data_IF_338093150449
#
_entry.id   IF_338093150449
#
_cell.length_a   1.000
_cell.length_b   1.000
_cell.length_c   1.000
_cell.angle_alpha   90.00
_cell.angle_beta   90.00
_cell.angle_gamma   90.00
#
_symmetry.space_group_name_H-M   'P 1'
#
loop_
_entity.id
_entity.type
_entity.pdbx_description
1 polymer ?
#
# COMPACT_ATOMS: atom_id res chain seq x y z
N UNK A 1 -33.29 -20.07 -84.98
CA UNK A 1 -34.00 -18.83 -84.60
C UNK A 1 -32.88 -17.85 -84.97
N UNK A 2 -33.73 -16.35 -84.89
CA UNK A 2 -34.62 -15.88 -84.35
C UNK A 2 -34.51 -15.59 -82.77
N UNK A 3 -34.36 -15.43 -82.36
CA UNK A 3 -34.05 -13.82 -81.68
C UNK A 3 -33.27 -13.25 -80.82
N UNK A 4 -32.57 -12.09 -80.53
CA UNK A 4 -32.75 -10.47 -81.32
C UNK A 4 -33.48 -9.47 -80.40
N UNK A 5 -32.50 -8.73 -79.87
CA UNK A 5 -32.65 -7.38 -79.60
C UNK A 5 -32.85 -7.92 -78.12
N UNK A 6 -32.67 -6.92 -77.13
CA UNK A 6 -31.98 -5.94 -76.68
C UNK A 6 -31.46 -5.19 -74.90
N UNK A 7 -31.10 -4.15 -73.93
CA UNK A 7 -30.69 -3.44 -74.46
C UNK A 7 -29.38 -2.64 -73.52
N UNK A 8 -28.82 -1.97 -72.92
CA UNK A 8 -28.83 -0.31 -73.45
C UNK A 8 -29.04 0.92 -72.23
N UNK A 9 -27.66 1.19 -72.00
CA UNK A 9 -27.11 2.57 -71.01
C UNK A 9 -27.26 2.05 -69.57
N UNK A 10 -26.58 2.80 -68.25
CA UNK A 10 -25.76 4.20 -68.68
C UNK A 10 -25.14 4.10 -67.53
N UNK A 11 -24.33 5.33 -67.31
CA UNK A 11 -23.67 5.35 -66.08
C UNK A 11 -24.05 6.65 -65.46
N UNK A 12 -24.22 5.71 -63.59
CA UNK A 12 -25.21 6.53 -63.03
C UNK A 12 -23.94 7.18 -61.77
N UNK A 13 -24.83 8.20 -61.45
CA UNK A 13 -23.79 8.94 -60.15
C UNK A 13 -23.50 8.46 -58.33
N UNK A 14 -22.43 8.37 -58.06
CA UNK A 14 -22.52 8.38 -56.66
C UNK A 14 -23.60 9.58 -56.31
N UNK A 15 -23.91 8.51 -54.79
CA UNK A 15 -24.66 9.81 -53.72
C UNK A 15 -24.50 9.64 -51.94
N UNK A 16 -23.62 10.05 -51.68
CA UNK A 16 -23.11 9.61 -50.38
C UNK A 16 -24.22 9.77 -49.09
N UNK A 17 -24.53 8.69 -48.57
CA UNK A 17 -25.68 8.30 -47.27
C UNK A 17 -25.05 8.30 -46.33
N UNK A 18 -24.66 9.47 -45.79
CA UNK A 18 -23.66 9.20 -44.46
C UNK A 18 -24.64 8.47 -43.20
N UNK A 19 -24.57 7.22 -43.22
CA UNK A 19 -25.50 6.76 -41.62
C UNK A 19 -24.63 6.75 -40.83
N UNK A 20 -25.12 7.93 -39.85
CA UNK A 20 -24.44 8.74 -38.59
C UNK A 20 -24.87 7.32 -37.80
N UNK A 21 -24.14 5.93 -37.68
CA UNK A 21 -24.36 4.80 -36.49
C UNK A 21 -24.32 5.43 -35.13
N UNK A 22 -25.36 5.11 -34.64
CA UNK A 22 -26.22 4.86 -33.78
C UNK A 22 -25.50 4.67 -32.67
N UNK A 23 -24.62 5.22 -31.85
CA UNK A 23 -24.20 4.32 -30.92
C UNK A 23 -24.88 3.10 -29.90
N UNK A 24 -24.35 1.90 -29.45
CA UNK A 24 -25.12 1.14 -29.24
C UNK A 24 -25.15 1.47 -27.44
N UNK A 25 -26.58 1.49 -26.97
CA UNK A 25 -27.07 1.35 -25.96
C UNK A 25 -26.74 0.67 -24.85
N UNK A 26 -26.23 1.15 -23.67
CA UNK A 26 -25.60 0.58 -22.47
C UNK A 26 -26.42 -0.45 -22.49
N UNK A 27 -26.36 -1.43 -21.86
CA UNK A 27 -26.89 -2.84 -21.18
C UNK A 27 -26.84 -2.79 -19.91
N UNK A 28 -27.87 -2.47 -18.95
CA UNK A 28 -28.00 -2.12 -17.57
C UNK A 28 -28.24 -3.65 -16.81
N UNK A 29 -27.88 -4.73 -17.13
CA UNK A 29 -27.77 -5.86 -16.81
C UNK A 29 -27.26 -6.43 -15.53
N UNK A 30 -25.67 -5.98 -15.38
CA UNK A 30 -24.48 -5.32 -14.50
C UNK A 30 -25.02 -4.09 -13.97
N UNK A 31 -24.92 -3.81 -12.71
CA UNK A 31 -24.99 -2.35 -12.21
C UNK A 31 -23.58 -1.63 -12.25
N UNK A 32 -24.18 -0.55 -12.33
CA UNK A 32 -22.72 0.85 -11.91
C UNK A 32 -21.90 0.64 -10.85
N UNK A 33 -20.41 0.36 -11.04
CA UNK A 33 -19.84 0.03 -9.66
C UNK A 33 -20.03 0.68 -8.94
N UNK A 34 -20.88 1.75 -8.50
CA UNK A 34 -20.97 2.84 -7.26
C UNK A 34 -19.93 2.75 -6.23
N UNK A 35 -19.68 1.13 -5.73
CA UNK A 35 -18.84 0.73 -4.32
C UNK A 35 -16.87 1.18 -4.56
N UNK A 36 -16.62 1.04 -6.03
CA UNK A 36 -15.50 1.26 -6.85
C UNK A 36 -15.38 2.83 -6.41
N UNK A 37 -16.98 3.40 -7.50
CA UNK A 37 -16.39 4.96 -7.17
C UNK A 37 -16.26 5.38 -5.64
N UNK A 38 -17.27 4.82 -5.24
CA UNK A 38 -17.14 5.59 -3.55
C UNK A 38 -15.76 4.98 -2.93
N UNK A 39 -15.31 4.01 -3.40
CA UNK A 39 -13.37 3.50 -2.56
C UNK A 39 -12.87 4.75 -3.14
N UNK A 40 -12.93 4.72 -4.23
CA UNK A 40 -12.07 5.93 -4.90
C UNK A 40 -11.58 7.36 -4.32
N UNK A 41 -13.19 7.92 -4.42
CA UNK A 41 -13.62 8.94 -3.27
C UNK A 41 -13.11 9.19 -1.95
N UNK A 42 -13.57 8.04 -1.12
CA UNK A 42 -13.45 8.45 -0.07
C UNK A 42 -12.24 7.76 0.83
N UNK A 43 -11.59 6.19 0.09
CA UNK A 43 -10.42 5.71 0.67
C UNK A 43 -9.11 6.12 0.02
N UNK A 44 -9.44 6.74 -1.28
CA UNK A 44 -7.77 6.52 -1.95
C UNK A 44 -7.61 8.07 -2.57
N UNK A 45 -8.44 8.78 -3.05
CA UNK A 45 -8.45 10.27 -2.87
C UNK A 45 -8.84 11.49 -1.75
N UNK A 46 -10.34 11.96 -2.14
CA UNK A 46 -10.87 13.10 -1.44
C UNK A 46 -10.79 12.98 0.01
N UNK A 47 -10.88 11.66 0.42
CA UNK A 47 -11.39 11.31 1.93
C UNK A 47 -13.17 11.52 2.14
N UNK A 48 -13.61 10.77 3.11
CA UNK A 48 -14.43 10.71 3.45
C UNK A 48 -15.50 12.47 3.56
N UNK A 49 -14.90 13.20 4.30
CA UNK A 49 -15.46 14.67 3.89
C UNK A 49 -15.20 15.23 3.11
N UNK A 50 -14.20 14.78 1.73
CA UNK A 50 -14.24 14.82 0.83
C UNK A 50 -14.73 16.25 0.24
N UNK A 51 -15.99 16.58 0.19
CA UNK A 51 -16.80 17.35 -0.47
C UNK A 51 -17.48 16.90 -1.79
N UNK A 52 -17.46 16.09 -1.98
CA UNK A 52 -18.34 15.40 -2.76
C UNK A 52 -19.88 14.56 -2.70
N UNK A 53 -20.70 14.56 -3.81
CA UNK A 53 -22.32 14.02 -3.77
C UNK A 53 -22.25 12.80 -4.03
N UNK A 54 -23.58 12.53 -3.56
CA UNK A 54 -23.69 10.79 -4.50
C UNK A 54 -24.18 10.93 -6.21
N UNK A 55 -24.46 11.91 -6.84
CA UNK A 55 -24.52 12.32 -8.16
C UNK A 55 -23.01 12.15 -8.79
N UNK A 56 -21.88 12.58 -7.87
CA UNK A 56 -20.57 12.57 -7.94
C UNK A 56 -20.20 11.14 -8.25
N UNK A 57 -20.75 10.49 -7.11
CA UNK A 57 -20.39 8.44 -7.52
C UNK A 57 -21.02 8.16 -8.52
N UNK A 58 -22.37 8.38 -8.60
CA UNK A 58 -22.91 7.80 -10.07
C UNK A 58 -22.29 8.20 -11.30
N UNK A 59 -21.67 9.33 -10.91
CA UNK A 59 -20.95 10.05 -12.09
C UNK A 59 -19.42 9.73 -12.84
N UNK A 60 -18.66 9.26 -11.31
CA UNK A 60 -17.72 8.68 -11.40
C UNK A 60 -17.93 7.15 -11.71
N UNK A 61 -18.80 6.33 -11.68
CA UNK A 61 -19.04 5.17 -11.61
C UNK A 61 -19.78 4.58 -12.82
N UNK A 62 -19.83 5.73 -13.72
CA UNK A 62 -20.26 6.00 -15.17
C UNK A 62 -18.84 6.17 -15.86
N UNK A 63 -18.28 7.09 -15.63
CA UNK A 63 -16.65 7.32 -16.22
C UNK A 63 -15.90 6.46 -16.45
N UNK A 64 -15.69 5.30 -15.49
CA UNK A 64 -14.73 4.07 -15.32
C UNK A 64 -16.24 2.61 -15.91
N UNK A 65 -17.12 2.85 -16.45
CA UNK A 65 -17.24 1.93 -17.47
C UNK A 65 -16.60 1.58 -18.66
N UNK A 66 -16.67 0.03 -18.52
CA UNK A 66 -15.95 -0.10 -19.59
C UNK A 66 -14.32 -0.49 -19.50
N UNK A 67 -13.89 -0.04 -18.05
CA UNK A 67 -12.53 -0.28 -17.41
C UNK A 67 -12.33 -1.48 -17.15
N UNK A 68 -11.84 -2.76 -16.82
CA UNK A 68 -11.49 -3.69 -17.09
C UNK A 68 -10.19 -4.24 -16.72
N UNK A 69 -10.51 -5.22 -16.33
CA UNK A 69 -8.76 -6.35 -16.18
C UNK A 69 -9.29 -7.66 -16.66
N UNK A 70 -7.90 -8.22 -17.57
CA UNK A 70 -8.01 -9.75 -18.08
C UNK A 70 -7.37 -10.64 -16.79
N UNK A 71 -7.69 -11.78 -16.65
CA UNK A 71 -7.02 -12.74 -15.99
C UNK A 71 -5.59 -12.96 -16.14
N UNK A 72 -4.64 -12.92 -15.90
CA UNK A 72 -3.06 -13.25 -15.77
C UNK A 72 -2.97 -13.77 -17.28
N UNK A 73 -3.68 -15.55 -16.71
CA UNK A 73 -3.70 -16.64 -17.86
C UNK A 73 -4.57 -16.39 -18.77
N UNK A 74 -5.57 -15.25 -19.16
CA UNK A 74 -6.12 -15.05 -19.92
C UNK A 74 -5.11 -13.91 -20.97
N UNK A 75 -4.87 -13.11 -20.15
CA UNK A 75 -3.67 -11.84 -20.68
C UNK A 75 -2.55 -12.57 -21.31
N UNK A 76 -1.89 -13.65 -21.03
CA UNK A 76 -0.37 -14.32 -21.69
C UNK A 76 -0.19 -14.39 -22.79
N UNK A 77 -1.52 -14.94 -23.80
CA UNK A 77 -1.30 -15.58 -24.88
C UNK A 77 -2.56 -15.27 -25.87
N UNK A 78 -3.50 -14.90 -25.45
CA UNK A 78 -4.93 -15.21 -26.28
C UNK A 78 -5.94 -14.03 -26.14
N UNK A 79 -5.81 -13.43 -25.15
CA UNK A 79 -6.45 -12.05 -24.89
C UNK A 79 -5.90 -11.00 -25.87
N UNK A 80 -4.87 -10.73 -25.17
CA UNK A 80 -3.96 -9.54 -25.16
C UNK A 80 -3.86 -9.44 -26.82
N UNK A 81 -3.15 -9.64 -27.31
CA UNK A 81 -2.82 -9.43 -28.83
C UNK A 81 -4.04 -9.29 -30.07
N UNK A 82 -5.33 -10.29 -29.38
CA UNK A 82 -6.41 -9.63 -30.48
C UNK A 82 -6.60 -8.39 -29.88
N UNK A 83 -6.40 -8.35 -28.88
CA UNK A 83 -7.19 -6.53 -27.97
C UNK A 83 -6.25 -5.53 -28.76
N UNK A 84 -4.41 -5.84 -28.42
CA UNK A 84 -4.11 -4.94 -29.18
C UNK A 84 -3.49 -4.94 -31.04
N UNK A 85 -4.28 -6.16 -31.21
CA UNK A 85 -4.47 -5.50 -33.42
C UNK A 85 -4.97 -4.45 -34.07
N UNK A 86 -4.43 -4.15 -34.60
CA UNK A 86 -4.94 -2.55 -35.46
C UNK A 86 -6.85 -2.53 -35.60
N UNK A 87 -7.29 -4.42 -36.27
CA UNK A 87 -8.94 -3.72 -35.71
C UNK A 87 -8.99 -3.70 -34.58
N UNK A 88 -8.85 -4.18 -33.68
CA UNK A 88 -9.41 -3.68 -31.92
C UNK A 88 -9.04 -2.25 -31.81
N UNK A 89 -8.04 -1.62 -31.86
CA UNK A 89 -7.54 -0.18 -31.70
C UNK A 89 -8.42 0.39 -32.55
N UNK A 90 -8.97 0.35 -33.90
CA UNK A 90 -9.80 1.23 -34.50
C UNK A 90 -11.54 0.68 -34.29
N UNK A 91 -11.54 -0.13 -33.52
CA UNK A 91 -12.92 -0.07 -32.57
C UNK A 91 -12.79 0.91 -31.07
N UNK A 92 -11.76 1.09 -30.80
CA UNK A 92 -12.42 1.85 -29.47
C UNK A 92 -11.35 1.21 -27.98
N UNK A 93 -10.73 -0.24 -28.43
CA UNK A 93 -9.88 -0.79 -27.43
C UNK A 93 -8.70 -0.31 -27.19
N UNK A 94 -8.53 0.38 -25.53
CA UNK A 94 -7.10 -0.14 -25.53
C UNK A 94 -6.63 -1.50 -24.42
N UNK A 95 -5.13 -1.56 -23.98
CA UNK A 95 -5.54 -2.55 -23.11
C UNK A 95 -3.69 -2.68 -23.03
N UNK A 96 -2.80 -2.49 -21.38
CA UNK A 96 -1.49 -2.43 -21.26
C UNK A 96 -1.45 -3.79 -20.15
N UNK A 97 -0.46 -4.52 -20.19
CA UNK A 97 -0.32 -5.22 -19.49
C UNK A 97 -2.04 -6.71 -19.07
N UNK A 98 -2.69 -6.05 -17.97
CA UNK A 98 -3.66 -6.84 -17.95
C UNK A 98 -4.98 -5.96 -17.69
N UNK A 99 -4.27 -4.77 -17.92
CA UNK A 99 -5.61 -4.05 -17.90
C UNK A 99 -6.06 -3.05 -19.32
N UNK A 100 -7.48 -3.52 -19.65
CA UNK A 100 -8.34 -3.29 -20.81
C UNK A 100 -9.42 -2.21 -20.78
N UNK A 101 -9.34 -1.40 -21.36
CA UNK A 101 -10.76 -0.89 -21.87
C UNK A 101 -11.70 -1.07 -23.25
N UNK A 102 -12.87 -1.20 -22.81
CA UNK A 102 -14.11 -2.08 -23.62
C UNK A 102 -14.97 -1.32 -23.99
N UNK A 103 -14.97 -0.22 -25.00
CA UNK A 103 -16.12 0.93 -25.63
C UNK A 103 -16.78 0.38 -25.67
N UNK A 104 -17.41 -0.63 -26.05
CA UNK A 104 -18.97 -1.22 -25.94
C UNK A 104 -19.55 -1.53 -24.64
N UNK A 105 -18.69 -1.49 -23.93
CA UNK A 105 -19.45 -1.42 -21.85
C UNK A 105 -19.41 0.11 -21.66
N UNK A 106 -18.89 1.07 -21.96
CA UNK A 106 -18.83 2.29 -21.60
C UNK A 106 -20.40 3.02 -21.92
N UNK A 107 -20.50 3.82 -20.58
CA UNK A 107 -21.70 4.81 -20.71
C UNK A 107 -21.19 6.37 -21.58
N UNK A 108 -20.80 6.26 -22.75
CA UNK A 108 -20.47 6.78 -23.25
C UNK A 108 -21.69 8.61 -23.38
N UNK A 109 -22.64 8.63 -22.57
CA UNK A 109 -23.43 9.74 -22.42
C UNK A 109 -22.47 10.81 -21.75
N UNK A 110 -23.04 11.76 -21.38
CA UNK A 110 -22.24 12.84 -20.72
C UNK A 110 -22.79 12.95 -19.08
N UNK A 111 -21.56 13.35 -18.39
CA UNK A 111 -21.77 13.29 -17.18
C UNK A 111 -21.06 14.74 -16.73
N UNK A 112 -21.23 14.71 -15.08
CA UNK A 112 -20.19 16.10 -14.57
C UNK A 112 -20.19 15.57 -13.02
N UNK A 113 -18.60 15.66 -12.68
CA UNK A 113 -17.81 15.03 -11.34
C UNK A 113 -17.25 16.44 -10.87
N UNK A 114 -17.56 16.76 -10.10
CA UNK A 114 -17.22 17.79 -8.61
C UNK A 114 -17.03 19.17 -9.45
N UNK A 115 -18.44 19.01 -10.19
CA UNK A 115 -18.44 20.49 -11.11
C UNK A 115 -18.17 20.21 -12.80
N UNK A 116 -17.19 19.72 -12.96
CA UNK A 116 -16.83 19.29 -14.06
C UNK A 116 -17.81 18.79 -15.27
N UNK A 117 -17.85 19.52 -16.54
CA UNK A 117 -18.46 18.47 -17.30
C UNK A 117 -18.04 17.71 -18.07
N UNK A 118 -18.35 16.45 -17.97
CA UNK A 118 -17.40 15.60 -19.06
C UNK A 118 -18.32 15.30 -20.25
N UNK A 119 -17.93 15.88 -21.98
CA UNK A 119 -18.88 15.44 -22.94
C UNK A 119 -19.61 14.35 -23.63
N UNK A 120 -20.22 14.42 -23.74
CA UNK A 120 -20.88 12.87 -24.66
C UNK A 120 -19.80 12.90 -25.57
N UNK A 121 -20.02 11.42 -25.80
CA UNK A 121 -19.52 11.05 -26.83
C UNK A 121 -17.73 10.21 -26.68
N UNK A 122 -17.11 10.33 -25.50
CA UNK A 122 -16.39 9.88 -25.19
C UNK A 122 -16.17 8.56 -24.77
N UNK A 123 -14.85 7.97 -24.49
CA UNK A 123 -14.73 6.71 -23.75
C UNK A 123 -13.42 6.35 -22.41
N UNK A 124 -12.45 5.87 -22.65
CA UNK A 124 -11.42 5.74 -21.82
C UNK A 124 -10.58 6.98 -21.34
N UNK A 125 -10.90 8.26 -22.11
CA UNK A 125 -10.17 9.67 -21.11
C UNK A 125 -11.19 10.26 -20.26
N UNK A 126 -12.84 9.59 -19.98
CA UNK A 126 -13.53 9.98 -19.07
C UNK A 126 -12.79 9.59 -17.61
N UNK A 127 -12.33 8.34 -17.61
CA UNK A 127 -11.86 7.96 -16.57
C UNK A 127 -10.52 8.61 -16.14
N UNK A 128 -9.91 8.85 -17.05
CA UNK A 128 -8.40 9.53 -16.94
C UNK A 128 -8.81 11.41 -16.42
N UNK A 129 -9.65 11.70 -17.28
CA UNK A 129 -9.75 13.13 -16.55
C UNK A 129 -10.70 13.26 -15.34
N UNK A 130 -11.31 12.30 -15.21
CA UNK A 130 -11.44 11.88 -13.51
C UNK A 130 -10.72 11.59 -12.48
N UNK A 131 -9.92 11.52 -12.96
CA UNK A 131 -8.25 11.13 -12.19
C UNK A 131 -7.81 12.45 -11.85
N UNK A 132 -7.59 12.98 -12.96
CA UNK A 132 -7.40 14.83 -13.52
C UNK A 132 -8.16 15.57 -12.48
N UNK A 133 -9.38 15.32 -12.45
CA UNK A 133 -9.80 16.22 -11.33
C UNK A 133 -10.06 15.86 -10.13
N UNK A 134 -9.74 14.50 -9.34
CA UNK A 134 -9.48 13.88 -8.06
C UNK A 134 -7.67 14.43 -7.83
N UNK A 135 -6.93 14.65 -8.71
CA UNK A 135 -5.77 14.60 -8.20
C UNK A 135 -5.62 16.26 -8.03
N UNK A 136 -6.23 17.05 -8.80
CA UNK A 136 -6.45 18.40 -8.53
C UNK A 136 -7.24 19.00 -7.62
N UNK A 137 -8.12 18.14 -7.07
CA UNK A 137 -8.45 18.42 -5.54
C UNK A 137 -7.79 18.79 -4.17
N UNK A 138 -8.16 20.33 -3.73
CA UNK A 138 -7.30 20.26 -2.52
C UNK A 138 -7.72 18.98 -1.29
N UNK A 139 -8.50 18.77 -1.34
CA UNK A 139 -9.10 16.94 -0.09
C UNK A 139 -7.92 16.26 -0.93
N UNK A 140 -7.96 16.02 -1.65
CA UNK A 140 -6.83 15.21 -2.21
C UNK A 140 -5.47 15.13 -1.74
N UNK A 141 -4.97 16.51 -1.86
CA UNK A 141 -3.57 16.79 -1.39
C UNK A 141 -3.71 16.43 0.19
N UNK A 142 -4.75 17.02 0.74
CA UNK A 142 -5.06 16.99 2.22
C UNK A 142 -5.08 15.68 3.13
N UNK A 143 -5.74 14.92 2.51
CA UNK A 143 -6.12 13.28 2.87
C UNK A 143 -4.58 12.44 2.33
N UNK A 144 -3.90 12.73 1.32
CA UNK A 144 -2.96 12.14 1.19
C UNK A 144 -1.97 12.36 1.91
N UNK A 145 -1.29 13.56 1.94
CA UNK A 145 -0.67 14.31 3.31
C UNK A 145 -0.80 13.37 4.63
N UNK A 146 -1.87 13.62 4.87
CA UNK A 146 -2.33 13.43 6.31
C UNK A 146 -2.14 11.73 6.63
N UNK A 147 -2.35 10.79 5.49
CA UNK A 147 -1.91 9.64 5.73
C UNK A 147 -0.46 9.23 5.37
N UNK A 148 0.36 10.18 4.53
CA UNK A 148 1.49 10.20 4.75
C UNK A 148 2.11 10.61 5.85
N UNK A 149 1.73 11.74 6.60
CA UNK A 149 2.14 12.33 7.81
C UNK A 149 1.56 11.23 9.16
N UNK A 150 0.53 10.71 9.18
CA UNK A 150 -0.07 9.58 9.82
C UNK A 150 1.15 8.37 10.10
N UNK A 151 1.34 7.81 8.74
CA UNK A 151 2.27 6.68 8.31
C UNK A 151 3.48 6.97 9.23
N UNK A 152 4.12 7.98 9.08
CA UNK A 152 5.39 8.17 8.89
C UNK A 152 6.17 9.24 10.11
N UNK A 153 5.14 9.79 10.74
CA UNK A 153 5.32 10.72 11.61
C UNK A 153 5.25 10.34 12.93
N UNK A 154 3.47 10.38 13.36
CA UNK A 154 3.03 10.11 14.75
C UNK A 154 1.65 9.81 14.13
N UNK A 155 0.96 9.28 14.92
CA UNK A 155 -0.48 8.74 15.04
C UNK A 155 -1.80 9.59 14.94
N UNK A 156 -0.97 10.84 16.02
CA UNK A 156 -1.55 11.94 15.31
C UNK A 156 -0.59 13.36 15.06
N UNK A 157 -0.32 14.09 13.41
CA UNK A 157 0.80 14.56 13.20
C UNK A 157 0.43 15.81 13.33
N UNK A 158 1.55 16.91 13.79
CA UNK A 158 1.45 18.27 13.44
C UNK A 158 0.77 18.77 12.51
N UNK A 159 -0.23 19.40 12.12
CA UNK A 159 -0.93 19.86 11.27
C UNK A 159 -0.07 20.77 10.17
N UNK A 160 0.88 21.66 10.74
CA UNK A 160 2.08 22.09 9.84
C UNK A 160 2.80 21.36 9.78
N UNK A 161 3.21 19.65 9.51
CA UNK A 161 3.58 18.51 8.39
C UNK A 161 2.23 18.37 7.49
N UNK A 162 1.27 18.25 7.64
CA UNK A 162 0.35 17.98 7.18
C UNK A 162 -0.56 19.58 6.04
N UNK A 163 0.10 19.82 6.12
CA UNK A 163 -0.16 21.66 5.51
C UNK A 163 1.40 21.81 4.60
N UNK A 164 2.81 21.46 5.05
CA UNK A 164 3.80 21.42 3.74
C UNK A 164 3.46 20.81 2.96
N UNK A 165 3.10 18.99 3.26
CA UNK A 165 3.23 18.07 2.64
C UNK A 165 1.76 18.43 1.36
N UNK A 166 0.70 18.88 1.95
CA UNK A 166 -0.11 18.89 0.88
C UNK A 166 -0.11 20.45 0.25
N UNK A 167 0.58 21.16 0.49
CA UNK A 167 1.14 22.33 -0.50
C UNK A 167 2.21 21.91 -1.32
N UNK A 168 2.91 21.63 -0.91
CA UNK A 168 3.81 20.52 -2.12
C UNK A 168 3.15 20.12 -3.46
N UNK A 169 2.15 18.75 -2.63
CA UNK A 169 1.42 17.85 -3.30
C UNK A 169 0.77 18.64 -4.48
N UNK A 170 -0.21 19.32 -3.94
CA UNK A 170 -0.25 20.94 -5.52
C UNK A 170 0.32 21.42 -5.85
N UNK A 171 1.11 21.88 -4.96
CA UNK A 171 2.50 22.47 -6.22
C UNK A 171 3.06 21.56 -7.25
N UNK A 172 3.25 20.45 -7.20
CA UNK A 172 3.64 19.29 -7.63
C UNK A 172 2.88 18.47 -8.58
N UNK A 173 1.67 19.27 -8.88
CA UNK A 173 0.47 18.14 -9.72
C UNK A 173 0.38 17.15 -9.44
N UNK A 174 0.56 16.39 -7.78
CA UNK A 174 0.61 15.34 -7.76
C UNK A 174 1.87 14.57 -7.38
N UNK A 175 3.00 14.56 -7.70
CA UNK A 175 3.93 13.69 -7.31
C UNK A 175 4.69 13.67 -6.37
N UNK A 176 4.24 12.61 -5.73
CA UNK A 176 4.43 11.50 -4.86
C UNK A 176 5.94 11.91 -4.44
N UNK A 177 7.09 11.58 -5.26
CA UNK A 177 8.44 12.10 -4.98
C UNK A 177 8.85 13.58 -4.36
N UNK A 178 8.13 14.16 -4.86
CA UNK A 178 8.54 15.71 -4.43
C UNK A 178 7.72 15.60 -2.89
N UNK A 179 6.59 15.00 -2.76
CA UNK A 179 6.03 15.07 -1.24
C UNK A 179 6.53 13.81 0.03
N UNK A 180 7.22 12.95 -0.88
CA UNK A 180 7.90 12.35 0.37
C UNK A 180 9.42 12.97 0.28
N UNK A 181 10.12 13.29 -0.70
CA UNK A 181 10.90 14.36 -0.43
C UNK A 181 10.81 15.04 0.89
N UNK A 182 9.98 16.11 0.89
CA UNK A 182 9.98 16.88 1.55
C UNK A 182 9.75 16.54 3.04
N UNK A 183 8.66 15.20 3.13
CA UNK A 183 8.79 14.93 4.51
C UNK A 183 9.93 14.72 5.20
N UNK A 184 10.52 13.96 3.88
CA UNK A 184 12.53 13.56 4.77
C UNK A 184 13.40 14.95 4.90
N UNK A 185 12.81 15.90 4.65
CA UNK A 185 13.31 17.54 4.86
C UNK A 185 13.11 17.99 5.87
N UNK A 186 11.40 17.63 6.85
CA UNK A 186 10.94 17.92 8.06
C UNK A 186 11.44 17.51 9.08
N UNK A 187 12.13 18.92 10.00
CA UNK A 187 12.56 18.26 11.47
C UNK A 187 11.86 17.65 12.02
N UNK A 188 10.44 17.53 12.11
CA UNK A 188 9.18 16.63 12.90
C UNK A 188 9.47 15.38 12.28
N UNK A 189 10.04 15.08 11.34
CA UNK A 189 10.02 13.35 10.92
C UNK A 189 11.65 12.91 11.72
N UNK A 190 12.05 13.49 12.02
CA UNK A 190 13.41 13.22 12.96
C UNK A 190 13.72 13.39 14.39
N UNK A 191 12.67 14.75 14.93
CA UNK A 191 13.32 15.30 15.95
C UNK A 191 11.74 14.74 16.72
N UNK A 192 10.80 14.36 16.09
CA UNK A 192 9.27 13.51 17.21
C UNK A 192 10.32 12.56 18.35
N UNK A 193 9.50 12.28 19.43
CA UNK A 193 9.99 11.08 20.28
C UNK A 193 8.89 10.25 19.56
N UNK A 194 9.34 8.91 19.36
CA UNK A 194 9.68 7.57 18.34
C UNK A 194 8.17 7.07 19.12
N UNK A 195 6.81 7.60 18.50
CA UNK A 195 5.45 7.17 19.09
C UNK A 195 5.21 5.68 18.45
N UNK A 196 5.15 5.92 17.18
CA UNK A 196 5.07 4.84 16.19
C UNK A 196 5.75 3.78 16.43
N UNK A 197 3.93 2.52 16.61
CA UNK A 197 4.73 0.95 17.10
C UNK A 197 4.84 0.30 15.64
N UNK A 198 6.09 -0.34 15.52
CA UNK A 198 6.35 -1.57 14.32
C UNK A 198 5.22 -2.83 14.09
N UNK A 199 4.60 -2.69 13.02
CA UNK A 199 3.54 -3.63 12.81
C UNK A 199 3.79 -4.70 12.44
N UNK A 200 3.39 -6.24 13.15
CA UNK A 200 3.84 -7.26 13.44
C UNK A 200 4.71 -7.44 12.24
N UNK A 201 4.50 -7.54 10.75
CA UNK A 201 5.33 -7.16 9.69
C UNK A 201 6.99 -6.71 9.62
N UNK A 202 6.49 -5.03 10.21
CA UNK A 202 7.60 -4.51 10.31
C UNK A 202 8.99 -4.99 11.65
N UNK A 203 8.11 -5.63 12.85
CA UNK A 203 8.97 -6.07 13.91
C UNK A 203 9.72 -7.18 13.25
N UNK A 204 8.91 -8.13 12.69
CA UNK A 204 9.31 -9.72 12.25
C UNK A 204 10.66 -9.49 11.16
N UNK A 205 10.66 -8.18 9.90
CA UNK A 205 11.69 -7.35 9.10
C UNK A 205 12.75 -6.71 10.11
N UNK A 206 12.29 -6.35 11.17
CA UNK A 206 13.23 -5.68 11.61
C UNK A 206 14.42 -6.29 13.02
N UNK A 207 13.60 -6.88 13.32
CA UNK A 207 14.15 -8.25 14.16
C UNK A 207 15.33 -9.54 13.73
N UNK A 208 14.78 -9.57 12.50
CA UNK A 208 15.85 -10.26 11.58
C UNK A 208 16.94 -9.85 10.85
N UNK A 209 16.48 -8.51 10.66
CA UNK A 209 17.66 -7.42 10.46
C UNK A 209 18.69 -6.94 11.47
N UNK A 210 17.98 -7.13 12.46
CA UNK A 210 18.94 -6.52 13.93
C UNK A 210 19.75 -7.14 14.12
N UNK A 211 19.50 -8.77 13.67
CA UNK A 211 20.77 -10.25 14.00
C UNK A 211 21.15 -10.40 12.91
N UNK A 212 21.10 -9.81 11.84
CA UNK A 212 22.32 -10.05 10.37
C UNK A 212 21.09 -11.52 9.78
N UNK A 213 20.38 -11.29 9.94
CA UNK A 213 19.44 -12.51 9.68
C UNK A 213 19.21 -11.66 7.83
N UNK A 214 19.18 -13.33 7.23
CA UNK A 214 18.76 -12.93 5.74
C UNK A 214 17.45 -14.23 5.83
N UNK A 215 16.57 -13.76 5.12
CA UNK A 215 15.54 -14.79 4.82
C UNK A 215 15.86 -15.37 3.37
N UNK A 216 16.16 -16.72 3.71
CA UNK A 216 16.23 -17.26 2.23
C UNK A 216 14.84 -18.26 1.41
N UNK A 217 13.78 -18.19 2.65
CA UNK A 217 12.22 -19.04 2.14
C UNK A 217 11.55 -18.21 3.60
N UNK A 218 10.49 -17.99 3.07
CA UNK A 218 9.34 -17.81 3.83
C UNK A 218 9.00 -18.93 4.44
N UNK A 219 8.82 -19.36 5.79
CA UNK A 219 8.57 -20.23 6.90
C UNK A 219 6.89 -20.15 7.51
N UNK A 220 6.99 -21.50 8.06
CA UNK A 220 5.13 -21.32 8.60
C UNK A 220 5.46 -20.40 9.64
N UNK A 221 6.41 -20.60 10.40
CA UNK A 221 7.01 -19.88 11.57
C UNK A 221 6.43 -18.83 11.57
N UNK A 222 6.99 -17.88 10.42
CA UNK A 222 7.00 -16.31 10.00
C UNK A 222 5.86 -15.95 10.13
N UNK A 223 4.74 -16.75 9.40
CA UNK A 223 3.23 -16.67 8.90
C UNK A 223 2.13 -16.76 10.27
N UNK A 224 2.48 -17.60 11.28
CA UNK A 224 1.45 -18.00 12.13
C UNK A 224 2.24 -17.08 13.16
N UNK A 225 3.54 -16.62 12.69
CA UNK A 225 3.99 -15.55 14.37
C UNK A 225 3.30 -14.20 13.54
N UNK A 226 2.99 -13.67 12.41
CA UNK A 226 2.28 -12.73 11.77
C UNK A 226 0.69 -12.34 12.03
N UNK A 227 0.07 -13.81 12.40
CA UNK A 227 -1.05 -13.94 12.57
C UNK A 227 -1.53 -13.82 14.05
N UNK A 228 -0.57 -14.63 14.67
CA UNK A 228 -1.02 -13.91 16.02
C UNK A 228 -0.57 -13.18 16.52
N UNK A 229 0.18 -12.04 16.12
CA UNK A 229 0.58 -10.44 16.54
C UNK A 229 -0.86 -9.46 15.57
N UNK A 230 -1.62 -10.14 14.79
CA UNK A 230 -3.02 -9.58 14.29
C UNK A 230 -2.83 -8.80 13.07
N UNK A 231 -1.43 -9.25 12.31
CA UNK A 231 -1.25 -8.65 10.88
C UNK A 231 -1.20 -10.53 10.09
N UNK A 232 -2.04 -11.12 9.53
CA UNK A 232 -1.85 -12.31 8.82
C UNK A 232 -1.46 -11.96 7.50
N UNK A 233 -0.70 -12.27 6.61
CA UNK A 233 -0.44 -12.03 5.46
C UNK A 233 -1.27 -11.69 4.27
N UNK A 234 -1.74 -11.21 3.52
CA UNK A 234 -2.39 -10.68 2.35
C UNK A 234 -4.37 -11.20 3.01
N UNK A 235 -4.58 -11.45 4.04
CA UNK A 235 -5.74 -11.14 4.86
C UNK A 235 -6.44 -10.25 5.33
N UNK A 236 -6.42 -9.03 5.36
CA UNK A 236 -7.12 -8.12 5.43
C UNK A 236 -8.51 -8.14 4.12
N UNK A 237 -9.37 -8.20 4.73
CA UNK A 237 -10.80 -7.80 3.82
C UNK A 237 -11.08 -6.40 3.44
N UNK A 238 -10.86 -5.25 4.36
CA UNK A 238 -10.95 -4.21 4.13
C UNK A 238 -10.20 -3.56 3.07
N UNK A 239 -9.94 -2.81 1.84
CA UNK A 239 -9.61 -2.19 0.77
C UNK A 239 -9.06 -1.03 1.23
N UNK A 240 -8.75 -0.48 2.62
CA UNK A 240 -8.19 0.64 3.05
C UNK A 240 -6.61 -0.60 3.63
N UNK A 241 -6.81 -1.68 3.48
CA UNK A 241 -5.26 -2.53 4.53
C UNK A 241 -5.22 -2.18 6.06
N UNK A 242 -4.17 -2.25 6.08
CA UNK A 242 -3.92 -2.78 7.56
C UNK A 242 -3.58 -1.17 8.26
N UNK A 243 -4.28 -1.18 9.92
CA UNK A 243 -4.04 0.12 10.08
C UNK A 243 -2.75 0.86 10.60
N UNK A 244 -2.63 1.97 10.60
CA UNK A 244 -0.96 2.24 10.68
C UNK A 244 -1.18 2.89 12.43
N UNK A 245 -2.18 3.04 13.04
CA UNK A 245 -1.85 3.24 14.65
C UNK A 245 -1.79 2.23 15.43
N UNK A 246 -0.23 2.88 16.41
CA UNK A 246 -0.35 2.14 17.70
C UNK A 246 -0.95 1.18 18.39
N UNK A 247 -1.97 1.99 18.84
CA UNK A 247 -3.46 1.13 19.37
C UNK A 247 -3.71 -0.38 18.69
N UNK A 248 -3.87 -0.41 17.26
CA UNK A 248 -4.27 -1.48 16.65
C UNK A 248 -3.02 -2.71 17.15
N UNK A 249 -2.20 -2.70 17.29
CA UNK A 249 -0.49 -3.21 17.36
C UNK A 249 -0.32 -3.75 18.74
N UNK A 250 -0.61 -3.26 20.05
CA UNK A 250 -0.12 -2.99 21.11
C UNK A 250 -1.80 -3.31 21.83
N UNK A 251 -1.63 -4.70 22.24
CA UNK A 251 -2.08 -4.87 23.48
C UNK A 251 -1.29 -6.20 24.47
N UNK A 252 -1.98 -6.28 25.51
CA UNK A 252 -1.08 -7.37 26.28
C UNK A 252 -0.59 -9.06 25.15
N UNK A 253 -1.75 -8.99 24.45
CA UNK A 253 -1.47 -10.56 23.63
C UNK A 253 -0.59 -10.64 22.61
N UNK A 254 -0.18 -9.31 21.85
CA UNK A 254 0.31 -9.18 20.94
C UNK A 254 1.82 -8.71 21.49
N UNK A 255 1.78 -8.09 22.76
CA UNK A 255 3.11 -7.99 23.21
C UNK A 255 3.92 -9.40 23.75
N UNK A 256 3.02 -10.34 23.85
CA UNK A 256 3.42 -11.98 24.52
C UNK A 256 3.80 -12.49 23.58
N UNK A 257 3.37 -12.34 22.11
CA UNK A 257 3.56 -13.09 20.90
C UNK A 257 4.69 -12.44 20.24
N UNK A 258 5.04 -11.20 20.25
CA UNK A 258 5.72 -10.43 19.57
C UNK A 258 7.28 -10.79 20.75
N UNK A 259 7.05 -10.84 21.84
CA UNK A 259 8.18 -11.78 22.21
C UNK A 259 8.40 -13.33 22.32
N UNK A 260 7.82 -13.52 22.04
CA UNK A 260 7.92 -15.06 21.67
C UNK A 260 8.73 -15.55 20.57
N UNK A 261 8.41 -14.27 19.47
CA UNK A 261 8.81 -14.62 18.23
C UNK A 261 10.55 -14.54 18.66
N UNK A 262 10.63 -13.16 19.13
CA UNK A 262 12.09 -12.91 19.01
C UNK A 262 12.90 -14.02 20.00
N UNK A 263 12.32 -14.58 21.18
CA UNK A 263 12.50 -15.57 21.77
C UNK A 263 13.05 -16.97 20.61
N UNK A 264 12.08 -17.62 19.57
CA UNK A 264 12.37 -18.37 18.69
C UNK A 264 13.38 -18.09 17.72
N UNK A 265 13.52 -17.01 17.34
CA UNK A 265 14.39 -16.55 16.60
C UNK A 265 16.33 -16.27 16.76
N UNK A 266 15.96 -16.29 18.11
CA UNK A 266 17.04 -16.16 18.27
C UNK A 266 17.69 -17.57 18.84
N UNK A 267 16.92 -18.57 19.52
CA UNK A 267 17.16 -19.92 19.79
C UNK A 267 17.46 -20.90 18.46
N UNK A 268 16.33 -20.47 16.70
CA UNK A 268 17.07 -20.79 15.62
C UNK A 268 15.46 -21.46 15.61
N UNK A 269 14.34 -21.26 16.00
CA UNK A 269 12.95 -22.18 16.28
C UNK A 269 12.71 -21.63 14.68
N UNK A 270 13.13 -20.52 14.26
CA UNK A 270 12.33 -19.91 12.51
C UNK A 270 12.75 -20.50 11.70
N UNK A 271 12.45 -21.41 11.03
CA UNK A 271 13.17 -21.49 10.03
C UNK A 271 13.52 -21.08 8.64
N UNK A 272 14.47 -21.16 7.24
CA UNK A 272 14.25 -20.32 6.21
C UNK A 272 15.05 -18.82 6.71
N UNK A 273 15.43 -18.64 7.76
CA UNK A 273 16.05 -17.53 8.36
C UNK A 273 17.61 -18.35 8.85
N UNK A 274 18.79 -17.59 7.88
CA UNK A 274 20.35 -17.77 8.35
C UNK A 274 20.75 -16.83 8.98
N UNK A 275 21.05 -16.54 10.02
CA UNK A 275 22.04 -15.82 10.48
C UNK A 275 23.38 -16.00 11.47
N UNK A 276 24.25 -15.12 11.51
CA UNK A 276 25.60 -15.52 12.04
C UNK A 276 25.27 -15.73 13.54
N UNK A 277 26.21 -16.48 14.38
CA UNK A 277 26.20 -17.13 15.43
C UNK A 277 26.75 -15.68 16.21
N UNK A 278 25.47 -15.29 17.21
CA UNK A 278 25.60 -14.27 18.43
C UNK A 278 27.05 -13.75 18.67
N UNK A 279 27.77 -15.48 19.61
CA UNK A 279 28.88 -14.93 19.95
C UNK A 279 30.09 -14.40 19.31
N UNK A 280 30.00 -14.79 18.11
CA UNK A 280 31.16 -14.21 16.81
C UNK A 280 30.89 -13.09 16.33
N UNK A 281 29.85 -12.25 16.62
CA UNK A 281 29.19 -10.98 15.39
C UNK A 281 29.05 -9.65 16.57
N UNK A 282 28.67 -9.88 17.43
CA UNK A 282 28.54 -9.24 18.62
C UNK A 282 29.92 -8.63 19.67
N UNK A 283 29.50 -7.90 20.24
CA UNK A 283 30.83 -7.44 21.16
C UNK A 283 30.72 -9.19 22.31
N UNK A 284 32.00 -9.70 22.29
CA UNK A 284 31.98 -10.62 23.32
C UNK A 284 31.71 -10.58 24.49
N UNK A 285 31.01 -10.94 25.26
CA UNK A 285 30.42 -10.58 26.28
C UNK A 285 31.64 -11.30 27.35
N UNK A 286 32.29 -10.61 28.39
CA UNK A 286 33.52 -10.74 29.16
C UNK A 286 32.75 -11.97 30.09
N UNK A 287 33.10 -13.21 29.82
CA UNK A 287 32.65 -14.25 30.83
C UNK A 287 32.56 -13.92 32.31
N UNK A 288 31.53 -13.63 32.76
CA UNK A 288 31.37 -13.56 34.32
C UNK A 288 30.69 -11.65 34.70
N UNK A 289 30.86 -10.75 33.49
CA UNK A 289 30.35 -9.52 33.71
C UNK A 289 29.00 -9.55 33.03
N UNK A 290 28.04 -10.21 33.50
CA UNK A 290 26.77 -9.80 32.77
C UNK A 290 25.97 -8.41 33.23
N UNK A 291 26.47 -7.49 34.25
CA UNK A 291 25.91 -6.38 34.40
C UNK A 291 26.39 -5.44 33.23
N UNK A 292 28.04 -5.45 32.63
CA UNK A 292 28.59 -4.69 31.95
C UNK A 292 27.87 -5.12 30.78
N UNK A 293 27.64 -6.57 30.57
CA UNK A 293 27.18 -6.82 29.32
C UNK A 293 25.56 -5.91 28.39
N UNK A 294 24.82 -5.75 29.21
CA UNK A 294 23.55 -4.82 29.10
C UNK A 294 23.49 -3.88 27.99
N UNK A 295 24.58 -2.85 28.37
CA UNK A 295 24.49 -2.02 27.37
C UNK A 295 24.91 -2.40 25.75
N UNK A 296 26.54 -2.62 25.71
CA UNK A 296 26.83 -3.38 24.60
C UNK A 296 25.36 -4.23 23.56
N UNK A 297 25.29 -5.13 24.24
CA UNK A 297 24.24 -5.51 24.08
C UNK A 297 22.61 -4.84 23.04
N UNK A 298 22.41 -4.32 24.30
CA UNK A 298 21.40 -2.93 24.02
C UNK A 298 21.31 -2.16 22.27
N UNK A 299 23.12 -1.78 22.57
CA UNK A 299 23.79 -0.77 21.34
C UNK A 299 23.71 -1.64 20.09
N UNK A 300 24.30 -2.79 20.39
CA UNK A 300 24.47 -3.47 18.91
C UNK A 300 22.98 -3.42 18.30
N UNK A 301 22.01 -4.18 18.74
CA UNK A 301 20.34 -3.91 18.48
C UNK A 301 19.74 -2.31 17.68
N UNK A 302 20.64 -1.65 18.63
CA UNK A 302 19.90 -0.42 18.66
C UNK A 302 20.96 0.83 18.62
N UNK A 303 21.80 0.80 17.15
CA UNK A 303 22.84 1.64 17.67
C UNK A 303 22.88 2.95 16.75
N UNK A 304 21.55 3.40 16.37
CA UNK A 304 21.52 5.29 16.05
C UNK A 304 20.79 5.91 17.61
N UNK A 305 20.40 4.63 18.62
CA UNK A 305 19.58 5.53 20.00
C UNK A 305 20.35 5.52 21.03
N UNK A 306 19.64 6.50 21.98
CA UNK A 306 20.18 6.01 23.23
C UNK A 306 19.41 4.92 23.93
N UNK A 307 19.94 4.30 24.51
CA UNK A 307 20.21 2.64 25.03
C UNK A 307 19.56 3.21 26.87
N UNK A 308 19.68 4.18 27.60
CA UNK A 308 19.50 4.68 28.57
C UNK A 308 18.71 3.88 29.23
N UNK A 309 16.83 4.31 28.90
CA UNK A 309 15.98 3.84 29.49
C UNK A 309 15.77 2.46 29.39
N UNK A 310 16.45 1.72 28.35
CA UNK A 310 16.31 0.20 28.01
C UNK A 310 17.38 -0.39 28.78
N UNK A 311 18.26 0.29 29.27
CA UNK A 311 19.54 0.05 30.09
C UNK A 311 19.56 0.08 31.43
N UNK A 312 18.55 0.86 32.11
CA UNK A 312 17.79 1.33 33.19
C UNK A 312 16.31 0.27 33.76
N UNK A 313 15.69 -0.58 32.19
CA UNK A 313 14.88 -1.49 32.72
C UNK A 313 15.64 -3.14 32.60
N UNK A 314 16.32 -2.86 31.96
CA UNK A 314 16.71 -4.28 32.09
C UNK A 314 18.04 -4.42 32.99
N UNK A 315 18.50 -3.87 33.53
CA UNK A 315 19.68 -3.85 34.47
C UNK A 315 18.93 -4.24 35.98
N UNK A 316 18.10 -3.54 36.34
CA UNK A 316 17.53 -4.61 37.83
C UNK A 316 17.18 -6.05 37.22
N UNK A 317 16.29 -6.30 36.42
CA UNK A 317 16.12 -8.03 35.99
C UNK A 317 17.51 -8.60 36.09
N UNK A 318 18.22 -8.10 35.29
CA UNK A 318 19.84 -9.04 35.83
C UNK A 318 20.58 -9.12 37.00
N UNK A 319 19.80 -7.68 37.84
CA UNK A 319 20.27 -7.91 39.60
C UNK A 319 19.48 -8.63 40.18
N UNK A 320 18.27 -8.54 40.11
CA UNK A 320 17.46 -9.99 40.90
C UNK A 320 17.36 -11.15 40.76
N UNK A 321 17.69 -11.25 39.48
CA UNK A 321 18.59 -12.93 39.00
C UNK A 321 19.48 -13.08 39.85
N UNK A 322 20.48 -12.24 39.83
CA UNK A 322 21.75 -12.44 40.85
C UNK A 322 21.88 -12.53 42.20
N UNK A 323 21.06 -11.77 42.85
CA UNK A 323 20.61 -11.59 43.98
C UNK A 323 19.61 -12.66 44.35
N UNK A 324 18.78 -13.48 43.84
CA UNK A 324 18.07 -14.44 44.23
C UNK A 324 18.78 -15.91 44.09
N UNK A 325 20.45 -15.58 43.39
CA UNK A 325 21.09 -16.87 43.15
C UNK A 325 20.80 -17.78 42.19
N UNK A 326 20.08 -16.71 40.98
CA UNK A 326 19.83 -17.89 39.83
C UNK A 326 20.66 -18.08 38.95
N UNK A 327 20.84 -18.66 37.58
CA UNK A 327 21.76 -18.37 36.44
C UNK A 327 21.73 -17.13 35.71
N UNK A 328 22.76 -16.48 35.89
CA UNK A 328 22.74 -15.16 34.80
C UNK A 328 22.40 -15.00 33.93
N UNK A 329 21.83 -14.38 32.97
CA UNK A 329 20.67 -14.34 31.80
C UNK A 329 22.04 -14.09 30.69
N UNK A 330 21.55 -15.32 30.01
CA UNK A 330 22.65 -15.61 28.51
C UNK A 330 22.16 -14.58 27.61
N UNK A 331 23.39 -14.28 27.05
CA UNK A 331 23.39 -13.05 25.78
C UNK A 331 22.01 -12.95 25.04
N UNK A 332 21.81 -14.30 25.05
CA UNK A 332 20.30 -15.04 24.00
C UNK A 332 19.41 -14.79 24.55
N UNK A 333 18.93 -13.82 25.77
CA UNK A 333 17.98 -13.35 26.96
C UNK A 333 18.11 -12.14 26.80
N UNK A 334 19.30 -11.57 26.75
CA UNK A 334 19.74 -10.24 26.70
C UNK A 334 18.98 -9.67 25.33
N UNK A 335 19.54 -10.56 24.64
CA UNK A 335 18.92 -9.82 23.11
C UNK A 335 17.58 -9.82 23.07
N UNK A 336 16.85 -10.75 23.28
CA UNK A 336 15.62 -11.51 23.60
C UNK A 336 14.66 -10.16 24.60
N UNK A 337 14.95 -10.10 25.65
CA UNK A 337 14.69 -8.86 26.34
C UNK A 337 14.76 -7.57 25.49
N UNK A 338 15.85 -7.20 24.83
CA UNK A 338 15.82 -6.12 24.05
C UNK A 338 15.15 -5.77 23.12
N UNK A 339 15.21 -6.96 21.87
CA UNK A 339 14.09 -7.46 21.04
C UNK A 339 12.39 -6.99 21.81
N UNK A 340 12.20 -7.34 22.99
CA UNK A 340 11.36 -7.60 23.51
C UNK A 340 10.83 -5.60 23.79
N UNK A 341 12.07 -5.38 24.08
CA UNK A 341 11.70 -3.65 24.36
C UNK A 341 11.12 -2.31 23.74
N UNK A 342 10.79 -1.75 24.55
CA UNK A 342 9.46 -0.84 24.44
C UNK A 342 10.49 0.26 22.89
N UNK A 343 11.85 0.43 23.36
CA UNK A 343 12.40 0.79 22.31
C UNK A 343 12.73 0.37 20.77
N UNK A 344 12.84 -0.77 21.00
CA UNK A 344 12.76 -2.00 19.48
C UNK A 344 11.59 -2.15 19.08
N UNK A 345 10.48 -1.93 19.91
CA UNK A 345 9.04 -1.74 19.23
C UNK A 345 8.28 -1.16 18.90
N UNK A 346 9.07 0.10 19.02
CA UNK A 346 9.10 1.76 18.32
C UNK A 346 9.53 1.74 17.02
N UNK A 347 9.30 2.74 15.86
CA UNK A 347 10.16 2.80 14.80
C UNK A 347 11.05 3.84 14.93
#
# INVERSE_FOLDING_TARGET
GRRGAAAGEARGARADGAARAKSPAFRASEGLNENYARELLELHTLGVDGGYSQDDVEAVARAFTGWTMLPPVAADRLGAERLQSPRARRAGFVSDGVFVFHPGYHDASKKRVLGVDLPAGRGIEDGQEVLDILVAHPSTARHLAHKLAVRFVADEPPAEVVDALAETFSRSQGDLRAVVRRLLELPQFWGAPRTKVRSPFELVAAAIRALDGHLERPSREIFDALESMGQPLYAQAAPTGYPDEAGQWLNSGTLLARMNFAVALLEGEVPGIRRPSLESSFPQVPAGDVRGAVRPVVQALLPERSVDETVARLLPLVEDALENGEAPPSTNELFAWTLGSPEFQRR
#
